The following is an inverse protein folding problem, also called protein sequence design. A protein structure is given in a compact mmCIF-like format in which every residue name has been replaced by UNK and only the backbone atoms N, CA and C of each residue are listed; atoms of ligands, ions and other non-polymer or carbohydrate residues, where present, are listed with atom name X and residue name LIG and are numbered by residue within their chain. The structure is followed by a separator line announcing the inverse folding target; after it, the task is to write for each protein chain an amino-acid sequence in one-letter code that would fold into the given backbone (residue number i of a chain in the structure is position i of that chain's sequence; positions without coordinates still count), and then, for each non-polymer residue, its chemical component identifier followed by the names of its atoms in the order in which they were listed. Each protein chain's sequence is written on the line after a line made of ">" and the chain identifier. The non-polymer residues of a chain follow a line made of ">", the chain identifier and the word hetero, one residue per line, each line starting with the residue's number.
data_IF_216520456118
#
_entry.id   IF_216520456118
#
_cell.length_a   1.000
_cell.length_b   1.000
_cell.length_c   1.000
_cell.angle_alpha   90.00
_cell.angle_beta   90.00
_cell.angle_gamma   90.00
#
_symmetry.space_group_name_H-M   'P 1'
#
loop_
_entity.id
_entity.type
_entity.pdbx_description
1 polymer ?
#
# COMPACT_ATOMS: atom_id res chain seq x y z
N UNK A 1 8.43 16.90 12.68
CA UNK A 1 7.05 16.51 13.24
C UNK A 1 5.94 16.20 12.56
N UNK A 2 6.55 15.03 12.58
CA UNK A 2 5.39 13.84 11.64
C UNK A 2 3.80 14.01 11.59
N UNK A 3 3.26 15.07 11.08
CA UNK A 3 1.22 15.12 11.58
C UNK A 3 1.06 13.95 11.69
N UNK A 4 0.29 13.44 12.63
CA UNK A 4 -0.21 12.40 12.97
C UNK A 4 -2.20 12.37 11.94
N UNK A 5 -1.32 11.82 10.55
CA UNK A 5 -2.51 11.51 9.42
C UNK A 5 -3.44 10.57 10.52
N UNK A 6 -4.81 11.34 10.88
CA UNK A 6 -5.98 10.09 11.68
C UNK A 6 -6.38 9.23 10.86
N UNK A 7 -7.28 8.32 11.80
CA UNK A 7 -7.75 6.86 10.43
C UNK A 7 -8.96 7.66 9.81
N UNK A 8 -9.58 8.35 9.75
CA UNK A 8 -10.65 8.84 8.92
C UNK A 8 -10.15 9.41 7.63
N UNK A 9 -8.77 10.20 7.72
CA UNK A 9 -7.99 10.92 6.67
C UNK A 9 -7.65 9.63 6.17
N UNK A 10 -6.79 8.78 6.61
CA UNK A 10 -6.39 7.31 5.91
C UNK A 10 -7.42 7.20 5.25
N UNK A 11 -8.39 6.91 5.41
CA UNK A 11 -9.91 6.09 4.80
C UNK A 11 -10.12 6.69 3.57
N UNK A 12 -10.63 7.95 4.09
CA UNK A 12 -10.65 8.81 2.44
C UNK A 12 -9.35 9.18 1.46
N UNK A 13 -8.45 8.86 1.80
CA UNK A 13 -7.26 9.01 1.04
C UNK A 13 -7.41 7.39 0.17
N UNK A 14 -7.84 6.09 0.37
CA UNK A 14 -7.79 5.11 0.53
C UNK A 14 -8.80 4.92 -0.83
N UNK A 15 -10.00 5.41 -0.25
CA UNK A 15 -11.27 5.44 -0.57
C UNK A 15 -11.42 5.93 -2.21
N UNK A 16 -11.07 6.77 -2.17
CA UNK A 16 -9.84 7.46 -3.90
C UNK A 16 -9.03 7.06 -4.22
N UNK A 17 -8.58 5.56 -4.09
CA UNK A 17 -8.23 4.73 -5.10
C UNK A 17 -7.96 3.41 -5.81
N UNK A 18 -8.90 2.50 -6.47
CA UNK A 18 -8.96 1.52 -6.19
C UNK A 18 -7.61 0.83 -6.22
N UNK A 19 -6.37 1.23 -6.81
CA UNK A 19 -5.60 0.45 -7.22
C UNK A 19 -4.89 0.48 -5.56
N UNK A 20 -4.59 1.51 -4.86
CA UNK A 20 -4.30 1.27 -3.24
C UNK A 20 -4.72 0.85 -2.61
N UNK A 21 -6.42 0.78 -2.79
CA UNK A 21 -7.32 -0.20 -2.32
C UNK A 21 -6.83 -2.01 -2.37
N UNK A 22 -6.78 -1.88 -3.67
CA UNK A 22 -6.26 -3.59 -4.28
C UNK A 22 -4.79 -4.07 -3.81
N UNK A 23 -3.91 -2.89 -3.72
CA UNK A 23 -3.02 -3.86 -3.26
C UNK A 23 -2.22 -3.60 -1.82
N UNK A 24 -3.51 -2.78 -1.18
CA UNK A 24 -3.39 -3.25 0.50
C UNK A 24 -4.20 -3.86 1.01
N UNK A 25 -5.22 -4.41 -0.01
CA UNK A 25 -6.27 -5.71 0.33
C UNK A 25 -5.31 -7.51 0.23
N UNK A 26 -4.58 -7.23 -0.96
CA UNK A 26 -3.73 -8.10 -1.07
C UNK A 26 -2.63 -8.54 -0.35
N UNK A 27 -2.04 -7.38 0.31
CA UNK A 27 -0.70 -7.21 1.38
C UNK A 27 -1.43 -7.83 2.73
N UNK A 28 -2.76 -7.21 2.96
CA UNK A 28 -3.11 -7.91 4.32
C UNK A 28 -3.71 -9.37 4.02
N UNK A 29 -4.22 -9.96 2.66
CA UNK A 29 -4.85 -11.21 2.82
C UNK A 29 -3.83 -12.13 2.84
N UNK A 30 -2.27 -11.71 2.71
CA UNK A 30 -1.33 -12.83 2.64
C UNK A 30 -0.45 -12.00 4.09
N UNK A 31 -0.97 -11.07 5.06
CA UNK A 31 -0.35 -10.71 6.35
C UNK A 31 -0.19 -11.62 7.59
N UNK A 32 1.16 -12.04 7.93
CA UNK A 32 2.49 -11.39 7.94
C UNK A 32 3.37 -11.81 7.13
N UNK A 33 2.97 -11.98 5.95
CA UNK A 33 4.22 -12.38 4.99
C UNK A 33 4.39 -11.54 3.79
N UNK A 34 5.28 -11.40 2.84
CA UNK A 34 6.19 -9.67 1.71
C UNK A 34 5.60 -10.63 0.79
N UNK A 35 5.63 -9.71 0.11
CA UNK A 35 5.06 -10.21 -1.27
C UNK A 35 6.18 -8.91 -2.57
N UNK A 36 6.71 -9.09 -3.68
CA UNK A 36 7.18 -8.44 -4.35
C UNK A 36 6.10 -8.02 -5.08
N UNK A 37 6.94 -6.50 -5.75
CA UNK A 37 5.65 -5.49 -6.87
C UNK A 37 5.74 -6.37 -8.09
N UNK A 38 6.54 -7.15 -8.44
CA UNK A 38 6.01 -8.00 -9.54
C UNK A 38 5.26 -9.27 -9.50
N UNK A 39 5.07 -9.51 -8.05
CA UNK A 39 3.71 -11.31 -7.41
C UNK A 39 2.83 -10.20 -7.37
N UNK A 40 2.89 -9.00 -6.66
CA UNK A 40 1.41 -8.04 -6.01
C UNK A 40 1.01 -8.06 -7.36
N UNK A 41 1.56 -7.19 -8.64
CA UNK A 41 0.53 -7.03 -10.22
C UNK A 41 0.65 -8.22 -10.57
N UNK A 42 1.18 -9.78 -10.54
CA UNK A 42 0.36 -10.26 -11.14
C UNK A 42 -0.74 -11.25 -9.85
N UNK A 43 -0.42 -11.08 -9.07
CA UNK A 43 -1.77 -11.47 -7.92
C UNK A 43 -3.18 -10.90 -8.19
N UNK A 44 -2.87 -9.96 -8.69
CA UNK A 44 -4.49 -8.68 -8.33
C UNK A 44 -4.47 -8.24 -9.82
N UNK A 45 -3.66 -8.37 -10.58
CA UNK A 45 -4.43 -8.41 -12.34
C UNK A 45 -4.01 -6.87 -12.59
N UNK A 46 -2.85 -6.26 -11.99
CA UNK A 46 -2.24 -4.58 -12.29
C UNK A 46 -1.13 -4.69 -13.08
N UNK A 47 -0.96 -3.40 -13.44
CA UNK A 47 0.27 -2.99 -14.10
C UNK A 47 1.42 -2.95 -13.15
N UNK A 48 2.99 -3.86 -13.21
CA UNK A 48 3.69 -3.62 -12.02
C UNK A 48 4.05 -1.88 -11.66
N UNK A 49 4.11 -0.86 -12.59
CA UNK A 49 4.06 0.54 -12.83
C UNK A 49 2.86 1.22 -11.72
N UNK A 50 1.62 0.88 -11.90
CA UNK A 50 0.88 1.37 -10.73
C UNK A 50 0.39 0.75 -9.63
N UNK A 51 0.80 -0.65 -9.58
CA UNK A 51 1.48 -1.01 -8.20
C UNK A 51 2.66 -0.38 -7.01
N UNK A 52 3.91 -0.25 -8.38
CA UNK A 52 4.61 0.82 -7.45
C UNK A 52 4.27 1.76 -7.38
N UNK A 53 3.31 2.68 -8.10
CA UNK A 53 2.85 4.04 -7.81
C UNK A 53 2.17 4.00 -7.13
N UNK A 54 1.35 2.90 -6.44
CA UNK A 54 0.58 2.56 -5.07
C UNK A 54 1.33 2.86 -3.79
N UNK A 55 2.54 2.14 -4.19
CA UNK A 55 3.15 1.12 -2.56
C UNK A 55 4.06 2.88 -2.74
N UNK A 56 4.64 3.20 -3.43
CA UNK A 56 6.05 4.40 -3.63
C UNK A 56 5.83 5.41 -3.67
N UNK A 57 4.34 5.80 -4.61
CA UNK A 57 4.21 7.12 -5.47
C UNK A 57 5.12 7.41 -6.99
N UNK A 58 4.74 8.15 -7.63
CA UNK A 58 5.34 8.12 -9.05
C UNK A 58 5.66 9.87 -9.15
N UNK A 59 6.11 10.75 -10.10
CA UNK A 59 6.01 11.70 -10.41
C UNK A 59 5.31 12.82 -11.17
N UNK A 60 4.56 11.46 -12.18
CA UNK A 60 3.16 11.75 -12.00
C UNK A 60 1.62 11.75 -11.92
N UNK A 61 1.36 10.53 -11.53
CA UNK A 61 -0.13 9.85 -11.20
C UNK A 61 0.12 10.04 -9.76
N UNK A 62 0.63 9.51 -9.24
CA UNK A 62 0.84 9.01 -7.99
C UNK A 62 1.63 9.50 -6.78
N UNK A 63 1.27 10.30 -6.02
CA UNK A 63 1.64 11.26 -4.98
C UNK A 63 2.19 10.79 -4.51
N UNK A 64 3.95 10.78 -3.90
CA UNK A 64 4.25 10.14 -2.80
C UNK A 64 3.89 10.28 -1.48
N UNK A 65 3.73 11.55 -1.23
CA UNK A 65 2.39 11.44 0.06
C UNK A 65 1.51 10.54 0.05
N UNK A 66 0.69 10.20 -0.62
CA UNK A 66 -0.32 10.04 -0.20
C UNK A 66 -0.36 7.74 -0.76
N UNK A 67 1.00 7.76 -1.18
CA UNK A 67 1.73 6.18 -1.19
C UNK A 67 1.16 5.06 0.19
N UNK A 68 1.38 3.98 0.16
CA UNK A 68 0.94 3.40 1.15
C UNK A 68 1.89 2.84 2.16
N UNK A 69 3.10 3.04 2.36
CA UNK A 69 4.68 3.01 2.55
C UNK A 69 4.30 4.65 3.58
N UNK A 70 4.50 5.58 2.73
CA UNK A 70 4.26 7.05 3.32
C UNK A 70 3.17 7.18 4.35
N UNK A 71 2.26 6.43 4.01
CA UNK A 71 1.12 6.52 4.90
C UNK A 71 1.27 5.62 5.85
N UNK A 72 2.04 4.67 6.01
CA UNK A 72 2.59 3.96 7.34
C UNK A 72 1.74 2.71 6.87
N UNK A 73 1.01 2.55 5.80
CA UNK A 73 0.20 1.25 5.67
C UNK A 73 0.85 -0.03 5.50
N UNK A 74 1.80 0.18 4.71
CA UNK A 74 2.98 -1.04 4.22
C UNK A 74 4.29 -0.74 4.68
N UNK A 75 5.03 -1.76 5.07
CA UNK A 75 6.45 -1.90 5.51
C UNK A 75 7.10 -1.60 3.83
N UNK A 76 7.79 -1.52 3.69
CA UNK A 76 9.00 -1.46 2.68
C UNK A 76 10.66 -2.33 3.33
N UNK A 77 10.94 -3.30 2.56
CA UNK A 77 12.14 -3.59 3.07
C UNK A 77 13.27 -4.19 1.75
N UNK A 78 14.34 -3.66 2.02
CA UNK A 78 15.18 -4.28 0.99
C UNK A 78 16.25 -5.66 1.30
N UNK A 79 16.27 -6.02 -0.14
CA UNK A 79 16.83 -7.15 -0.27
C UNK A 79 17.82 -6.97 -1.31
N UNK A 80 19.14 -8.06 -1.27
CA UNK A 80 19.90 -8.16 -1.85
C UNK A 80 19.84 -6.90 -3.59
N UNK A 81 18.52 -7.82 -4.06
CA UNK A 81 18.30 -6.70 -5.27
C UNK A 81 17.23 -6.34 -5.97
N UNK A 82 16.01 -6.21 -4.79
CA UNK A 82 14.60 -5.53 -4.80
C UNK A 82 14.44 -5.19 -3.61
N UNK A 83 12.94 -4.96 -3.59
CA UNK A 83 12.32 -4.78 -2.18
C UNK A 83 10.95 -5.51 -1.94
N UNK A 84 10.92 -5.89 -0.96
CA UNK A 84 9.75 -6.80 -0.23
C UNK A 84 9.01 -5.63 0.23
N UNK A 85 7.50 -6.10 -0.10
CA UNK A 85 6.27 -5.38 0.97
C UNK A 85 5.86 -6.00 1.91
N UNK A 86 5.31 -5.22 3.06
CA UNK A 86 4.36 -6.23 4.24
C UNK A 86 3.29 -5.07 4.40
N UNK A 87 2.17 -6.11 4.67
CA UNK A 87 1.13 -4.61 5.57
C UNK A 87 1.64 -4.64 6.73
N UNK A 88 1.14 -3.43 7.57
CA UNK A 88 1.69 -3.28 8.65
C UNK A 88 0.18 -4.01 10.01
N UNK A 89 0.17 -3.63 11.13
CA UNK A 89 -0.94 -3.44 12.06
C UNK A 89 -1.89 -2.49 11.73
N UNK A 90 -1.24 -0.93 11.57
CA UNK A 90 -1.76 0.37 10.56
C UNK A 90 -2.82 -0.61 9.67
N UNK A 91 -1.91 -0.91 8.51
CA UNK A 91 -3.13 -1.20 7.24
C UNK A 91 -4.39 -2.22 7.34
N UNK A 92 -3.39 -3.82 8.13
CA UNK A 92 -4.96 -4.49 8.42
C UNK A 92 -6.02 -3.74 9.21
N UNK A 93 -6.03 -2.83 10.43
CA UNK A 93 -6.78 -2.08 10.97
C UNK A 93 -7.37 -1.13 10.10
N UNK A 94 -7.25 -0.76 9.07
CA UNK A 94 -7.74 0.25 8.22
C UNK A 94 -8.27 -0.43 7.49
N UNK A 95 -7.66 -1.50 6.70
CA UNK A 95 -8.42 -2.09 5.53
C UNK A 95 -9.88 -2.56 6.43
N UNK A 96 -9.58 -3.08 7.74
CA UNK A 96 -10.61 -3.83 8.61
C UNK A 96 -12.02 -2.71 7.74
N UNK A 97 -11.18 -1.38 8.57
CA UNK A 97 -12.91 -0.20 8.78
C UNK A 97 -13.08 0.44 7.48
N UNK A 98 -12.32 -0.03 6.11
CA UNK A 98 -13.43 0.49 5.09
C UNK A 98 -14.22 -0.86 4.60
N UNK A 99 -13.97 -2.29 4.97
CA UNK A 99 -14.86 -3.18 4.48
C UNK A 99 -15.68 -3.80 5.60
N UNK A 100 -16.01 -2.84 6.51
CA UNK A 100 -17.15 -3.20 7.24
C UNK A 100 -18.38 -2.42 6.67
#
# INVERSE_FOLDING_TARGET
>A
MTDKVCDAELIILLRKSKTRQMVLEYLVSIYPESSYPSEIARKIDLRLNEVCGALNGSPNRYKEKNSLVKLGLVKKEQTKSSYLYTATDKGCKIWKLINK
#
